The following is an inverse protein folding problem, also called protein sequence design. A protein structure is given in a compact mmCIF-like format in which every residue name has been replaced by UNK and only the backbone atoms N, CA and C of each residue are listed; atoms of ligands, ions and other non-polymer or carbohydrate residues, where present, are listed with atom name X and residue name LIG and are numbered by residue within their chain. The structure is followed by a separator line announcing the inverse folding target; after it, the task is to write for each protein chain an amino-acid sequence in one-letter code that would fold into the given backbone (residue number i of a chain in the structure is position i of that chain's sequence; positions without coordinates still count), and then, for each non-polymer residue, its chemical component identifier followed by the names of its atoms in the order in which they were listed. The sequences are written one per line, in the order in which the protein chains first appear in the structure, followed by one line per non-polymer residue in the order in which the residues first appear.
data_IF_465261582264
#
_entry.id   IF_465261582264
#
_cell.length_a   1.000
_cell.length_b   1.000
_cell.length_c   1.000
_cell.angle_alpha   90.00
_cell.angle_beta   90.00
_cell.angle_gamma   90.00
#
_symmetry.space_group_name_H-M   'P 1'
#
loop_
_entity.id
_entity.type
_entity.pdbx_description
1 polymer ?
#
# COMPACT_ATOMS: atom_id res chain seq x y z
N UNK A 1 13.23 12.63 -9.92
CA UNK A 1 11.88 12.98 -9.76
C UNK A 1 10.79 11.81 -9.47
N UNK A 2 10.43 11.05 -8.39
CA UNK A 2 9.58 9.73 -8.15
C UNK A 2 8.86 10.17 -9.19
N UNK A 3 8.22 8.93 -9.74
CA UNK A 3 6.92 8.95 -11.15
C UNK A 3 5.74 9.46 -10.57
N UNK A 4 5.55 10.17 -10.36
CA UNK A 4 4.38 10.97 -10.14
C UNK A 4 3.45 10.16 -11.64
N UNK A 5 2.17 9.19 -11.27
CA UNK A 5 1.23 9.01 -11.42
C UNK A 5 0.48 10.23 -10.91
N UNK A 6 -0.04 10.96 -11.39
CA UNK A 6 -1.52 11.55 -11.05
C UNK A 6 -2.17 11.65 -10.34
N UNK A 7 -2.45 9.58 -10.28
CA UNK A 7 -3.68 9.34 -9.24
C UNK A 7 -2.78 8.48 -7.69
N UNK A 8 -2.16 8.04 -8.17
CA UNK A 8 -0.93 7.71 -7.08
C UNK A 8 0.49 7.81 -6.54
N UNK A 9 1.08 8.45 -6.48
CA UNK A 9 2.51 8.65 -6.09
C UNK A 9 3.09 8.26 -4.77
N UNK A 10 4.43 7.77 -4.92
CA UNK A 10 5.04 7.08 -3.61
C UNK A 10 5.68 8.37 -3.08
N UNK A 11 5.43 9.37 -3.51
CA UNK A 11 6.61 10.61 -3.00
C UNK A 11 4.84 11.09 -1.89
N UNK A 12 3.74 10.86 -2.54
CA UNK A 12 2.35 11.79 -1.59
C UNK A 12 1.83 11.30 -0.83
N UNK A 13 2.33 9.56 -0.83
CA UNK A 13 2.07 8.68 0.22
C UNK A 13 2.60 8.98 1.51
N UNK A 14 4.18 9.36 0.66
CA UNK A 14 5.41 9.49 1.92
C UNK A 14 5.14 10.75 3.17
N UNK A 15 4.69 11.36 1.87
CA UNK A 15 4.06 13.08 2.55
C UNK A 15 2.93 12.87 3.14
N UNK A 16 2.20 12.11 3.18
CA UNK A 16 0.86 11.89 3.81
C UNK A 16 0.59 11.22 5.15
N UNK A 17 1.66 10.41 5.35
CA UNK A 17 2.24 9.38 6.55
C UNK A 17 3.17 10.57 7.31
N UNK A 18 3.86 11.50 6.77
CA UNK A 18 4.35 11.86 7.54
C UNK A 18 3.85 12.94 7.92
N UNK A 19 2.44 13.99 7.32
CA UNK A 19 1.86 15.04 7.77
C UNK A 19 1.02 14.37 8.90
N UNK A 20 0.51 13.22 9.25
CA UNK A 20 -0.77 12.25 9.94
C UNK A 20 0.06 11.57 10.97
N UNK A 21 1.24 11.91 10.90
CA UNK A 21 1.93 10.92 11.88
C UNK A 21 1.29 9.56 12.13
N UNK A 22 1.67 9.32 10.67
CA UNK A 22 1.61 7.41 10.96
C UNK A 22 2.52 6.51 11.39
N UNK A 23 2.42 5.22 12.19
CA UNK A 23 3.61 4.54 12.85
C UNK A 23 4.34 4.02 11.76
N UNK A 24 4.81 4.59 10.62
CA UNK A 24 5.19 4.37 9.55
C UNK A 24 6.68 4.62 9.42
N UNK A 25 7.72 4.02 9.16
CA UNK A 25 9.04 4.37 8.47
C UNK A 25 9.12 4.46 7.26
N UNK A 26 9.06 5.51 5.96
CA UNK A 26 9.60 5.12 4.57
C UNK A 26 10.67 4.97 4.43
N UNK A 27 11.14 4.39 3.51
CA UNK A 27 12.68 3.95 3.24
C UNK A 27 12.92 3.74 1.81
N UNK A 28 13.99 4.60 0.82
CA UNK A 28 13.86 4.13 -0.28
C UNK A 28 13.91 2.78 -0.86
N UNK A 29 13.87 2.30 -1.98
CA UNK A 29 13.69 1.05 -2.39
C UNK A 29 15.46 0.41 -2.01
N UNK A 30 15.03 -0.68 -1.87
CA UNK A 30 16.43 -1.94 -1.05
C UNK A 30 17.10 -1.85 -2.51
N UNK A 31 18.81 -2.09 -2.16
CA UNK A 31 19.41 -2.56 -2.89
C UNK A 31 19.75 -4.05 -3.23
N UNK A 32 19.92 -4.77 -1.99
CA UNK A 32 20.44 -5.80 -2.16
C UNK A 32 18.94 -6.29 -1.38
N UNK A 33 18.94 -6.74 0.04
CA UNK A 33 17.96 -7.55 1.03
C UNK A 33 17.35 -6.58 1.75
N UNK A 34 15.71 -6.97 1.39
CA UNK A 34 14.66 -6.05 2.19
C UNK A 34 14.71 -5.82 3.36
N UNK A 35 16.08 -5.60 4.21
CA UNK A 35 16.09 -6.22 6.04
C UNK A 35 15.12 -4.71 6.82
N UNK A 36 14.64 -5.16 7.83
CA UNK A 36 13.39 -3.98 8.09
C UNK A 36 12.67 -3.46 6.88
N UNK A 37 12.38 -4.28 5.94
CA UNK A 37 10.71 -4.02 5.11
C UNK A 37 9.78 -4.75 5.47
N UNK A 38 8.63 -3.74 5.40
CA UNK A 38 7.54 -5.11 6.36
C UNK A 38 6.75 -4.83 5.54
N UNK A 39 6.64 -3.56 4.55
CA UNK A 39 5.26 -3.44 3.46
C UNK A 39 6.25 -2.71 1.70
N UNK A 40 5.86 -3.29 1.02
CA UNK A 40 5.84 -3.11 -0.40
C UNK A 40 5.39 -2.64 -0.95
N UNK A 41 5.51 -1.53 -1.66
CA UNK A 41 4.28 -0.85 -3.22
C UNK A 41 5.23 -0.67 -3.95
N UNK A 42 4.79 -1.74 -4.74
CA UNK A 42 5.22 -1.91 -6.01
C UNK A 42 4.04 -1.70 -7.56
N UNK A 43 4.09 -0.74 -8.77
CA UNK A 43 3.53 -0.78 -9.19
C UNK A 43 4.31 -1.09 -10.86
N UNK A 44 3.14 -1.14 -11.72
CA UNK A 44 3.59 -1.54 -13.14
C UNK A 44 3.30 -0.19 -13.96
N UNK A 45 3.70 0.09 -15.29
CA UNK A 45 3.53 1.41 -16.11
C UNK A 45 4.49 2.45 -15.76
N UNK A 46 4.31 3.61 -15.64
CA UNK A 46 5.28 4.57 -15.65
C UNK A 46 6.19 4.78 -14.49
N UNK A 47 6.67 4.00 -13.97
CA UNK A 47 8.45 4.04 -13.37
C UNK A 47 9.43 5.23 -13.13
N UNK A 48 8.97 6.27 -14.26
CA UNK A 48 9.66 7.61 -14.36
C UNK A 48 10.44 7.19 -15.27
N UNK A 49 11.79 8.12 -15.07
CA UNK A 49 13.00 8.00 -15.68
C UNK A 49 13.66 7.07 -16.01
N UNK A 50 14.11 6.55 -16.86
CA UNK A 50 14.94 5.34 -16.86
C UNK A 50 16.02 4.84 -15.47
N UNK A 51 16.47 5.94 -15.43
CA UNK A 51 17.59 6.17 -13.91
C UNK A 51 16.86 6.09 -12.82
N UNK A 52 15.64 6.01 -12.68
CA UNK A 52 14.94 6.18 -11.50
C UNK A 52 13.95 4.82 -11.46
N UNK A 53 13.61 4.04 -12.81
CA UNK A 53 12.86 2.65 -12.94
C UNK A 53 13.19 1.53 -12.66
N UNK A 54 14.95 1.86 -13.03
CA UNK A 54 15.60 0.59 -13.18
C UNK A 54 15.99 -0.38 -11.59
N UNK A 55 15.95 0.67 -10.57
CA UNK A 55 15.81 -0.30 -9.74
C UNK A 55 14.23 -1.00 -9.14
N UNK A 56 13.19 0.15 -9.16
CA UNK A 56 11.99 -0.40 -8.87
C UNK A 56 11.76 -2.16 -10.02
N UNK A 57 12.22 -2.26 -11.32
CA UNK A 57 12.17 -2.97 -12.06
C UNK A 57 13.30 -3.79 -11.66
N UNK A 58 14.20 -3.47 -11.28
CA UNK A 58 14.98 -5.22 -10.82
C UNK A 58 14.39 -5.65 -9.52
N UNK A 59 13.90 -4.90 -8.61
CA UNK A 59 12.72 -5.55 -8.02
C UNK A 59 11.97 -6.19 -8.15
N UNK A 60 11.49 -5.95 -9.41
CA UNK A 60 10.00 -6.54 -9.57
C UNK A 60 10.58 -7.65 -10.48
N UNK A 61 11.54 -7.83 -10.88
CA UNK A 61 12.38 -9.14 -11.57
C UNK A 61 12.57 -10.02 -10.80
N UNK A 62 13.32 -9.59 -10.21
CA UNK A 62 13.95 -10.71 -8.52
C UNK A 62 12.90 -11.12 -7.73
N UNK A 63 11.59 -10.47 -7.94
CA UNK A 63 10.15 -11.25 -6.80
C UNK A 63 9.90 -11.49 -8.07
N UNK A 64 9.61 -11.71 -9.32
CA UNK A 64 9.46 -12.63 -10.41
C UNK A 64 9.95 -14.06 -10.50
N UNK A 65 11.27 -13.98 -9.89
CA UNK A 65 12.03 -14.83 -10.35
C UNK A 65 13.00 -15.60 -8.77
N UNK A 66 12.46 -15.41 -7.89
CA UNK A 66 13.07 -15.49 -6.50
C UNK A 66 11.41 -16.12 -5.41
N UNK A 67 11.62 -16.93 -5.64
CA UNK A 67 10.10 -17.79 -5.01
C UNK A 67 10.28 -17.79 -3.78
N UNK A 68 11.43 -17.51 -2.64
CA UNK A 68 11.86 -17.18 -1.62
C UNK A 68 11.44 -15.91 -1.26
N UNK A 69 11.71 -15.03 -1.64
CA UNK A 69 11.44 -13.95 -1.79
C UNK A 69 9.58 -13.54 -1.86
N UNK A 70 9.46 -14.02 -2.88
CA UNK A 70 8.01 -13.83 -3.42
C UNK A 70 7.31 -14.36 -2.41
N UNK A 71 7.20 -15.53 -1.85
CA UNK A 71 6.71 -16.10 -0.43
C UNK A 71 6.71 -15.15 0.66
N UNK A 72 7.71 -14.43 0.96
CA UNK A 72 8.34 -13.72 2.09
C UNK A 72 7.18 -12.38 2.01
N UNK A 73 6.91 -12.14 0.99
CA UNK A 73 6.18 -10.80 0.91
C UNK A 73 5.14 -11.37 0.08
N UNK A 74 4.30 -11.70 0.15
CA UNK A 74 2.40 -12.28 -0.14
C UNK A 74 2.08 -10.82 -0.37
N UNK A 75 0.92 -11.06 -1.61
CA UNK A 75 0.49 -9.94 -2.27
C UNK A 75 -0.60 -9.91 -1.09
N UNK A 76 -1.14 -8.57 -0.54
CA UNK A 76 -2.28 -8.43 0.17
C UNK A 76 -2.99 -7.62 -0.37
N UNK A 77 -3.44 -7.08 -1.59
CA UNK A 77 -3.85 -6.11 -2.34
C UNK A 77 -3.14 -5.91 -4.03
N UNK A 78 -4.18 -5.89 -4.76
CA UNK A 78 -4.20 -5.48 -5.90
C UNK A 78 -5.24 -4.27 -6.86
N UNK A 79 -4.26 -3.07 -6.63
CA UNK A 79 -5.17 -2.13 -7.44
C UNK A 79 -4.66 -1.99 -8.75
N UNK A 80 -6.16 -1.70 -9.59
CA UNK A 80 -6.10 -1.19 -10.67
C UNK A 80 -5.72 0.20 -10.91
N UNK A 81 -4.99 1.10 -11.50
CA UNK A 81 -4.91 2.28 -11.83
C UNK A 81 -5.09 2.58 -12.47
N UNK A 82 -5.74 4.05 -12.59
CA UNK A 82 -6.63 4.96 -13.23
C UNK A 82 -5.86 4.90 -14.90
N UNK A 83 -4.89 5.05 -14.55
CA UNK A 83 -3.82 4.89 -16.19
C UNK A 83 -3.09 3.54 -17.03
N UNK A 84 -4.77 2.20 -16.20
CA UNK A 84 -4.32 1.00 -16.64
C UNK A 84 -3.18 0.29 -16.39
N UNK A 85 -2.51 0.45 -15.43
CA UNK A 85 -1.64 0.28 -14.66
C UNK A 85 -1.93 -0.84 -13.24
N UNK A 86 -0.67 -1.52 -12.46
CA UNK A 86 -1.15 -2.40 -11.48
C UNK A 86 -0.49 -1.74 -10.69
N UNK A 87 -1.46 -1.27 -9.31
CA UNK A 87 -0.61 -1.40 -8.40
C UNK A 87 -0.65 -2.74 -7.52
N UNK A 88 0.19 -2.94 -6.72
CA UNK A 88 0.40 -4.47 -5.49
C UNK A 88 0.74 -3.55 -4.34
N UNK A 89 0.29 -4.07 -3.28
CA UNK A 89 0.64 -3.78 -1.93
C UNK A 89 1.45 -5.27 -1.59
N UNK A 90 2.22 -5.60 -0.89
CA UNK A 90 2.75 -7.02 -0.18
C UNK A 90 3.51 -6.28 1.15
N UNK A 91 3.35 -7.76 1.88
CA UNK A 91 3.43 -7.58 3.56
C UNK A 91 4.24 -8.84 3.69
N UNK A 92 5.21 -8.65 4.75
CA UNK A 92 5.69 -9.65 5.56
C UNK A 92 5.05 -9.96 6.80
N UNK A 93 5.56 -11.03 7.42
CA UNK A 93 5.17 -10.68 9.42
C UNK A 93 3.36 -10.34 9.25
N UNK A 94 2.54 -10.51 8.53
CA UNK A 94 1.32 -10.69 9.10
C UNK A 94 0.54 -11.06 9.86
N UNK A 95 0.26 -10.47 10.96
CA UNK A 95 -0.32 -10.74 12.37
C UNK A 95 -1.52 -11.76 11.92
N UNK A 96 -1.76 -13.05 12.86
CA UNK A 96 -2.98 -13.88 12.71
C UNK A 96 -3.69 -13.14 13.41
N UNK A 97 -4.96 -12.66 12.67
CA UNK A 97 -6.01 -11.81 13.18
C UNK A 97 -7.25 -12.77 13.53
N UNK A 98 -7.41 -12.99 14.51
CA UNK A 98 -8.69 -14.45 15.38
C UNK A 98 -9.98 -13.78 14.72
N UNK A 99 -10.26 -12.73 14.58
CA UNK A 99 -11.70 -12.17 13.98
C UNK A 99 -12.07 -12.39 12.76
N UNK A 100 -13.46 -12.92 13.03
CA UNK A 100 -14.12 -12.84 11.18
C UNK A 100 -14.08 -11.69 10.29
N UNK A 101 -13.91 -11.57 9.02
CA UNK A 101 -13.89 -10.27 8.12
C UNK A 101 -15.14 -9.18 8.77
N UNK A 102 -16.28 -9.41 9.00
CA UNK A 102 -17.41 -8.73 9.38
C UNK A 102 -17.08 -8.05 10.77
N UNK A 103 -16.06 -8.47 11.73
CA UNK A 103 -16.34 -8.39 12.61
C UNK A 103 -14.92 -7.10 12.68
N UNK A 104 -13.90 -7.67 11.99
CA UNK A 104 -13.18 -6.51 11.37
C UNK A 104 -13.65 -5.39 10.33
N UNK A 105 -13.91 -5.32 9.67
CA UNK A 105 -14.83 -4.42 8.61
C UNK A 105 -15.62 -3.59 9.78
N UNK A 106 -16.42 -3.85 10.66
CA UNK A 106 -17.20 -3.17 11.35
C UNK A 106 -16.59 -2.13 12.47
N UNK A 107 -15.28 -2.88 12.90
CA UNK A 107 -14.14 -2.31 14.00
C UNK A 107 -13.57 -1.35 12.70
N UNK A 108 -13.20 -1.38 11.89
CA UNK A 108 -12.51 -0.37 10.92
C UNK A 108 -13.65 0.57 10.33
N UNK A 109 -14.49 0.71 10.15
CA UNK A 109 -15.77 1.23 9.85
C UNK A 109 -16.08 2.49 11.23
N UNK A 110 -15.88 1.85 12.91
CA UNK A 110 -16.26 2.49 13.40
C UNK A 110 -15.13 3.13 13.87
N UNK A 111 -14.23 2.67 13.97
CA UNK A 111 -12.29 3.33 13.85
C UNK A 111 -12.22 4.95 12.99
N UNK A 112 -12.71 4.28 11.68
CA UNK A 112 -12.65 5.28 10.80
C UNK A 112 -13.86 6.54 11.41
N UNK A 113 -14.71 6.40 11.29
CA UNK A 113 -15.84 7.20 12.34
C UNK A 113 -15.23 7.78 13.26
N UNK A 114 -14.86 7.87 14.16
CA UNK A 114 -14.12 8.48 14.92
C UNK A 114 -12.96 9.14 14.86
N UNK A 115 -12.88 8.99 13.07
CA UNK A 115 -11.29 10.11 13.25
C UNK A 115 -11.97 10.91 11.69
N UNK A 116 -12.62 10.51 11.32
CA UNK A 116 -13.62 11.44 10.43
C UNK A 116 -13.11 13.15 10.49
N UNK A 117 -13.76 13.32 11.94
CA UNK A 117 -13.34 15.13 12.12
C UNK A 117 -12.10 15.56 12.36
N UNK A 118 -10.82 14.67 12.02
CA UNK A 118 -9.63 14.95 11.68
C UNK A 118 -9.31 15.00 10.36
N UNK A 119 -9.82 14.58 9.61
CA UNK A 119 -9.64 15.42 7.85
C UNK A 119 -10.55 15.78 7.49
N UNK A 120 -11.48 15.81 7.66
CA UNK A 120 -13.03 16.66 6.78
C UNK A 120 -13.96 17.63 8.01
N UNK A 121 -13.56 18.89 7.48
CA UNK A 121 -14.56 20.00 8.15
C UNK A 121 -16.25 20.17 7.35
N UNK A 122 -16.94 20.62 8.46
CA UNK A 122 -18.68 20.59 8.08
C UNK A 122 -19.01 20.07 7.44
N UNK A 123 -19.16 18.41 8.10
CA UNK A 123 -19.40 17.05 7.39
C UNK A 123 -20.82 16.91 8.28
N UNK A 124 -21.82 16.85 6.85
CA UNK A 124 -23.32 16.56 7.66
C UNK A 124 -24.09 15.24 7.13
N UNK A 125 -23.81 14.39 7.99
CA UNK A 125 -24.53 12.71 7.65
C UNK A 125 -23.72 11.67 6.85
N UNK A 126 -22.04 12.15 7.19
CA UNK A 126 -21.25 11.15 6.10
C UNK A 126 -21.51 10.06 7.09
N UNK A 127 -21.53 8.53 6.06
CA UNK A 127 -21.80 7.33 6.67
C UNK A 127 -19.92 6.61 5.33
N UNK A 128 -20.08 5.48 6.72
CA UNK A 128 -18.92 5.37 6.29
C UNK A 128 -19.11 3.82 6.51
N UNK A 129 -18.89 2.76 5.26
CA UNK A 129 -19.06 1.62 4.58
C UNK A 129 -17.56 0.79 4.38
N UNK A 130 -17.25 -0.54 5.61
CA UNK A 130 -16.18 -0.99 4.61
C UNK A 130 -17.00 -2.22 3.85
N UNK A 131 -16.68 -2.21 2.68
CA UNK A 131 -16.71 -3.13 1.46
C UNK A 131 -15.17 -4.05 1.74
N UNK A 132 -15.85 -5.84 1.78
CA UNK A 132 -15.01 -6.60 1.92
C UNK A 132 -15.87 -7.82 1.23
N UNK A 133 -15.10 -8.21 0.41
CA UNK A 133 -15.07 -9.89 -0.25
C UNK A 133 -14.39 -10.92 0.14
N UNK A 134 -14.50 -11.99 -0.62
CA UNK A 134 -13.30 -13.22 0.02
C UNK A 134 -12.27 -13.35 -1.12
N UNK A 135 -12.44 -11.82 -2.48
CA UNK A 135 -11.14 -11.97 -3.68
C UNK A 135 -10.38 -10.93 -3.22
N UNK A 136 -10.51 -10.02 -1.93
CA UNK A 136 -9.34 -9.56 -1.34
C UNK A 136 -8.54 -10.34 -0.41
N UNK A 137 -7.72 -11.38 -1.24
CA UNK A 137 -6.87 -12.23 -0.21
C UNK A 137 -5.74 -11.54 -0.70
#
# INVERSE_FOLDING_TARGET
VPPNSPWFSVANFRYYGVRDNLPVRFMRAWDDEPLGVDYMILKTGDVGPPWTAERPRRIATRLATDRHLDAAFPVIGEFRLPDGSQGTVRARRLPAVSASVDAMARALAGALRRRVGDVAIDVEGLDLTVEHDDAIR
#
